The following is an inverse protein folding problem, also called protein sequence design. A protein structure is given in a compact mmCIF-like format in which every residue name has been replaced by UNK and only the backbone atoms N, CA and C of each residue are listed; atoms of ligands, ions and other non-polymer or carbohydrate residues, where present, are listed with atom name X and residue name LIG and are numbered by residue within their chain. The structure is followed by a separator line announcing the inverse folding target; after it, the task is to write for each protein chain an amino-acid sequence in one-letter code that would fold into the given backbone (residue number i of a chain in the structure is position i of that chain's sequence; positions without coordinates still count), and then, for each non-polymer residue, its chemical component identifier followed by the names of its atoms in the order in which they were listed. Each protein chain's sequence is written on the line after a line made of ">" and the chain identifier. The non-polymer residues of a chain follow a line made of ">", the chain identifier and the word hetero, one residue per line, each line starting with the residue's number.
data_IF_386928884453
#
_entry.id   IF_386928884453
#
_cell.length_a   1.000
_cell.length_b   1.000
_cell.length_c   1.000
_cell.angle_alpha   90.00
_cell.angle_beta   90.00
_cell.angle_gamma   90.00
#
_symmetry.space_group_name_H-M   'P 1'
#
loop_
_entity.id
_entity.type
_entity.pdbx_description
1 polymer ?
#
# COMPACT_ATOMS: atom_id res chain seq x y z
N UNK A 1 -4.69 17.37 -23.10
CA UNK A 1 -3.70 16.45 -22.86
C UNK A 1 -2.26 16.86 -21.81
N UNK A 2 -2.24 16.78 -20.53
CA UNK A 2 -1.27 17.60 -20.15
C UNK A 2 0.27 16.70 -21.05
N UNK A 3 1.49 17.63 -20.98
CA UNK A 3 2.63 17.11 -21.85
C UNK A 3 2.93 16.22 -20.89
N UNK A 4 3.96 14.47 -21.35
CA UNK A 4 4.57 14.39 -20.48
C UNK A 4 5.14 14.17 -19.29
N UNK A 5 6.10 15.51 -19.32
CA UNK A 5 7.15 15.86 -18.83
C UNK A 5 6.05 16.25 -17.25
N UNK A 6 4.70 16.54 -17.17
CA UNK A 6 3.86 17.27 -16.18
C UNK A 6 3.15 16.03 -15.74
N UNK A 7 3.15 14.75 -16.15
CA UNK A 7 2.45 14.29 -15.38
C UNK A 7 2.69 13.76 -13.77
N UNK A 8 1.74 14.03 -12.96
CA UNK A 8 2.22 13.54 -11.13
C UNK A 8 1.78 12.10 -11.14
N UNK A 9 2.64 11.72 -10.85
CA UNK A 9 2.52 10.04 -10.49
C UNK A 9 3.84 9.33 -9.79
N UNK A 10 3.81 8.21 -9.52
CA UNK A 10 4.55 7.59 -8.57
C UNK A 10 4.18 6.25 -8.49
N UNK A 11 5.53 5.18 -8.20
CA UNK A 11 5.31 4.17 -8.00
C UNK A 11 6.62 3.56 -7.00
N UNK A 12 5.98 3.15 -5.98
CA UNK A 12 6.86 2.84 -4.80
C UNK A 12 7.25 1.41 -4.77
N UNK A 13 8.10 0.57 -4.08
CA UNK A 13 8.78 -0.61 -3.60
C UNK A 13 8.45 -1.03 -2.61
N UNK A 14 8.06 -2.35 -2.16
CA UNK A 14 8.08 -2.37 -0.82
C UNK A 14 9.63 -2.33 0.27
N UNK A 15 9.59 -1.87 1.21
CA UNK A 15 11.12 -1.97 1.78
C UNK A 15 11.03 -3.21 2.35
N UNK A 16 12.09 -3.71 3.26
CA UNK A 16 12.18 -4.64 4.58
C UNK A 16 11.53 -4.24 5.74
N UNK A 17 10.40 -4.49 6.28
CA UNK A 17 9.49 -4.36 7.50
C UNK A 17 10.05 -4.52 8.32
N UNK A 18 9.91 -3.82 9.46
CA UNK A 18 10.11 -4.18 10.74
C UNK A 18 8.70 -4.23 11.57
N UNK A 19 8.94 -5.49 11.95
CA UNK A 19 7.42 -5.42 12.99
C UNK A 19 7.79 -5.11 13.94
N UNK A 20 8.23 -4.85 14.44
CA UNK A 20 8.67 -4.19 15.91
C UNK A 20 7.92 -2.41 16.16
N UNK A 21 7.74 -1.84 14.49
CA UNK A 21 7.37 -0.60 14.94
C UNK A 21 5.90 -0.70 14.83
N UNK A 22 5.35 -1.93 15.28
CA UNK A 22 3.78 -1.60 15.30
C UNK A 22 3.19 -1.24 16.56
N UNK A 23 2.77 -0.34 16.78
CA UNK A 23 2.40 0.44 17.99
C UNK A 23 0.90 0.58 17.94
N UNK A 24 0.25 0.18 18.66
CA UNK A 24 -1.10 0.48 19.12
C UNK A 24 -2.56 -0.72 18.60
N UNK A 25 -3.61 0.07 18.17
CA UNK A 25 -4.66 -0.87 18.00
C UNK A 25 -4.77 -0.38 16.18
N UNK A 26 -4.02 0.20 15.78
CA UNK A 26 -4.30 0.30 14.28
C UNK A 26 -3.71 -1.05 13.46
N UNK A 27 -4.39 -1.17 12.13
CA UNK A 27 -2.83 -1.85 11.16
C UNK A 27 -2.00 -1.50 10.62
N UNK A 28 -1.26 -1.97 10.70
CA UNK A 28 0.48 -1.75 10.56
C UNK A 28 0.64 -1.11 9.09
N UNK A 29 1.09 -0.01 8.68
CA UNK A 29 1.55 0.66 7.42
C UNK A 29 2.81 -0.32 7.09
N UNK A 30 2.74 -0.36 5.27
CA UNK A 30 3.73 -0.51 4.59
C UNK A 30 4.83 0.69 4.35
N UNK A 31 5.88 0.45 4.87
CA UNK A 31 7.14 0.95 4.40
C UNK A 31 7.54 0.85 3.27
N UNK A 32 7.91 1.88 2.16
CA UNK A 32 8.13 2.38 1.06
C UNK A 32 9.47 2.53 0.08
N UNK A 33 10.27 2.27 -0.62
CA UNK A 33 11.37 2.36 -1.35
C UNK A 33 10.66 3.87 -2.48
N UNK A 34 11.11 5.11 -2.71
CA UNK A 34 10.76 5.93 -3.80
C UNK A 34 11.39 6.61 -4.26
N UNK A 35 13.24 5.46 -4.98
CA UNK A 35 13.84 6.72 -5.42
C UNK A 35 14.67 5.24 -6.23
N UNK A 36 14.68 4.02 -5.58
CA UNK A 36 15.64 3.35 -6.04
C UNK A 36 14.45 1.87 -6.75
N UNK A 37 15.78 1.37 -7.56
CA UNK A 37 15.06 0.00 -8.85
C UNK A 37 14.21 0.71 -9.32
N UNK A 38 12.96 -0.09 -9.29
CA UNK A 38 11.86 0.38 -10.36
C UNK A 38 11.07 1.39 -9.91
N UNK A 39 11.68 2.12 -8.28
CA UNK A 39 10.66 3.16 -7.39
C UNK A 39 11.18 4.31 -7.97
N UNK A 40 9.75 5.46 -8.09
CA UNK A 40 9.94 6.72 -8.57
C UNK A 40 8.51 7.01 -8.08
N UNK A 41 9.10 9.22 -7.62
CA UNK A 41 7.54 9.77 -7.69
C UNK A 41 8.47 10.87 -8.39
N UNK A 42 7.40 11.46 -8.75
CA UNK A 42 7.28 12.94 -10.42
C UNK A 42 6.26 14.13 -10.00
N UNK A 43 7.06 14.95 -10.05
CA UNK A 43 6.32 15.98 -10.13
C UNK A 43 5.35 16.32 -8.73
N UNK A 44 6.35 15.76 -7.82
CA UNK A 44 5.95 16.44 -6.26
C UNK A 44 4.94 15.73 -5.48
N UNK A 45 4.22 14.82 -6.13
CA UNK A 45 4.11 13.32 -5.48
C UNK A 45 5.16 12.91 -4.77
N UNK A 46 4.94 13.19 -3.37
CA UNK A 46 6.02 13.08 -2.73
C UNK A 46 5.73 11.77 -1.79
N UNK A 47 6.65 11.04 -1.02
CA UNK A 47 6.81 10.26 0.01
C UNK A 47 7.41 10.50 1.42
N UNK A 48 6.79 10.22 2.45
CA UNK A 48 7.34 11.16 3.64
C UNK A 48 6.26 10.45 4.64
N UNK A 49 6.94 10.12 5.85
CA UNK A 49 5.93 9.34 7.06
C UNK A 49 5.31 8.45 6.57
N UNK A 50 5.97 7.25 5.75
CA UNK A 50 5.21 6.64 4.96
C UNK A 50 3.84 6.71 4.66
N UNK A 51 3.70 7.73 3.88
CA UNK A 51 2.53 8.35 3.45
C UNK A 51 3.01 8.67 1.90
N UNK A 52 1.86 9.00 1.08
CA UNK A 52 2.27 9.34 -0.30
C UNK A 52 1.44 10.54 -0.32
N UNK A 53 2.13 11.84 -0.62
CA UNK A 53 1.81 13.19 -0.31
C UNK A 53 1.01 14.01 -1.65
N UNK A 54 -0.45 13.90 -1.82
CA UNK A 54 -1.07 14.60 -3.08
C UNK A 54 -0.33 16.02 -3.17
N UNK A 55 0.02 16.39 -4.17
CA UNK A 55 0.67 18.08 -4.36
C UNK A 55 -0.57 18.54 -5.02
N UNK A 56 -1.69 18.00 -5.65
CA UNK A 56 -2.45 18.91 -6.94
C UNK A 56 -3.88 18.32 -6.40
N UNK A 57 -4.91 18.69 -6.03
CA UNK A 57 -6.32 18.37 -6.01
C UNK A 57 -6.61 18.07 -7.77
N UNK A 58 -7.23 16.85 -7.50
CA UNK A 58 -7.88 16.07 -8.25
C UNK A 58 -8.07 14.66 -8.51
N UNK A 59 -8.79 13.95 -9.67
CA UNK A 59 -9.11 12.43 -9.71
C UNK A 59 -7.96 12.09 -9.84
N UNK A 60 -7.28 10.86 -9.33
CA UNK A 60 -6.31 9.93 -9.06
C UNK A 60 -6.36 8.45 -9.26
N UNK A 61 -6.11 7.68 -9.81
CA UNK A 61 -5.91 6.48 -10.28
C UNK A 61 -5.28 6.10 -9.30
N UNK A 62 -5.15 5.13 -8.30
CA UNK A 62 -4.36 4.45 -7.09
C UNK A 62 -4.69 3.06 -6.88
N UNK A 63 -3.74 2.59 -6.55
CA UNK A 63 -3.65 1.07 -7.27
C UNK A 63 -2.58 0.44 -6.37
N UNK A 64 -2.69 -0.34 -5.11
CA UNK A 64 -1.37 -1.53 -4.51
C UNK A 64 -1.20 -2.95 -4.81
N UNK A 65 -0.31 -3.21 -5.14
CA UNK A 65 -0.47 -4.94 -5.32
C UNK A 65 0.25 -5.34 -3.80
N UNK A 66 -0.45 -6.08 -2.52
CA UNK A 66 0.78 -7.23 -1.74
C UNK A 66 0.27 -7.83 -1.35
N UNK A 67 1.49 -8.64 -1.68
CA UNK A 67 1.83 -10.65 -1.94
C UNK A 67 1.91 -10.54 -0.61
N UNK A 68 1.15 -11.44 -0.20
CA UNK A 68 1.61 -12.25 1.36
C UNK A 68 1.97 -13.39 1.04
N UNK A 69 2.77 -14.05 2.24
CA UNK A 69 3.14 -15.27 2.32
C UNK A 69 3.47 -15.59 3.75
N UNK A 70 3.34 -16.85 3.77
CA UNK A 70 3.28 -17.52 5.43
C UNK A 70 3.93 -19.25 5.27
N UNK A 71 4.62 -19.23 6.15
CA UNK A 71 4.70 -20.73 6.91
C UNK A 71 3.86 -21.57 6.83
N UNK A 72 3.73 -22.91 6.17
CA UNK A 72 3.05 -24.13 6.79
C UNK A 72 2.63 -24.41 8.49
N UNK A 73 2.36 -23.62 8.55
CA UNK A 73 1.80 -24.05 10.13
C UNK A 73 0.44 -24.77 10.45
N UNK A 74 0.87 -26.11 10.95
CA UNK A 74 -0.85 -26.72 10.51
C UNK A 74 -1.59 -26.96 11.87
N UNK A 75 -1.51 -25.87 12.83
CA UNK A 75 -2.21 -25.74 14.03
C UNK A 75 -3.48 -24.56 14.52
N UNK A 76 -3.82 -23.54 13.54
CA UNK A 76 -4.72 -23.05 13.11
C UNK A 76 -5.84 -22.91 12.48
N UNK A 77 -6.91 -22.73 12.56
CA UNK A 77 -8.16 -21.86 12.19
C UNK A 77 -7.76 -21.34 10.93
N UNK A 78 -8.85 -20.97 9.58
CA UNK A 78 -9.44 -20.26 8.63
C UNK A 78 -8.44 -18.61 9.06
N UNK A 79 -7.64 -17.90 8.40
CA UNK A 79 -6.65 -17.21 8.71
C UNK A 79 -7.00 -16.41 7.42
N UNK A 80 -7.38 -14.65 7.52
CA UNK A 80 -7.24 -14.14 6.33
C UNK A 80 -6.18 -12.90 6.56
N UNK A 81 -5.76 -12.67 4.90
CA UNK A 81 -4.77 -11.59 5.23
C UNK A 81 -5.44 -10.61 4.15
N UNK A 82 -5.49 -9.28 4.32
CA UNK A 82 -6.37 -7.93 4.34
C UNK A 82 -5.27 -7.12 3.89
N UNK A 83 -5.69 -5.84 2.79
CA UNK A 83 -4.59 -4.95 2.60
C UNK A 83 -5.86 -3.84 2.53
N UNK A 84 -5.12 -2.62 2.95
CA UNK A 84 -6.32 -1.40 2.63
C UNK A 84 -5.23 -0.21 2.28
N UNK A 85 -5.81 0.78 1.26
CA UNK A 85 -5.57 1.63 0.60
C UNK A 85 -6.20 2.93 1.60
N UNK A 86 -5.42 3.74 2.79
CA UNK A 86 -6.59 4.52 4.10
C UNK A 86 -5.69 6.02 3.02
N UNK A 87 -6.95 6.90 3.49
CA UNK A 87 -6.52 8.16 3.27
C UNK A 87 -6.50 8.87 4.62
N UNK A 88 -5.35 10.06 4.86
CA UNK A 88 -5.48 11.25 6.19
C UNK A 88 -5.59 12.12 5.52
N UNK A 89 -6.29 13.31 6.13
CA UNK A 89 -6.43 14.45 5.30
C UNK A 89 -6.23 15.48 6.83
N UNK A 90 -5.74 16.82 6.49
CA UNK A 90 -5.36 17.56 8.06
C UNK A 90 -6.77 18.17 8.83
N UNK A 91 -8.05 18.52 8.10
CA UNK A 91 -8.97 18.14 8.21
C UNK A 91 -9.87 17.24 9.51
N UNK A 92 -9.41 16.35 9.28
CA UNK A 92 -10.05 14.66 10.11
C UNK A 92 -8.75 14.00 9.93
N UNK A 93 -8.41 13.73 11.41
CA UNK A 93 -7.07 13.11 11.65
C UNK A 93 -7.42 11.31 11.72
N UNK A 94 -8.72 11.05 12.23
CA UNK A 94 -8.78 9.61 11.78
C UNK A 94 -8.92 9.48 10.20
N UNK A 95 -8.31 7.93 9.96
CA UNK A 95 -7.78 7.73 8.61
C UNK A 95 -8.92 7.22 8.09
N UNK A 96 -9.63 7.44 6.86
CA UNK A 96 -10.46 7.49 5.88
C UNK A 96 -9.81 5.78 5.09
N UNK A 97 -10.79 4.83 4.91
CA UNK A 97 -10.52 3.79 3.96
C UNK A 97 -10.92 3.62 2.69
N UNK A 98 -10.29 3.92 1.76
CA UNK A 98 -10.53 4.46 0.61
C UNK A 98 -10.45 2.99 -0.42
N UNK A 99 -10.11 2.06 0.30
CA UNK A 99 -10.49 0.55 -0.84
C UNK A 99 -9.67 -0.71 -0.03
N UNK A 100 -10.69 -1.90 0.31
CA UNK A 100 -10.19 -3.07 1.36
C UNK A 100 -10.67 -4.31 0.73
N UNK A 101 -9.87 -4.83 0.61
CA UNK A 101 -9.82 -6.31 -0.01
C UNK A 101 -9.10 -7.29 1.10
N UNK A 102 -10.02 -8.40 1.84
CA UNK A 102 -9.83 -9.28 1.99
C UNK A 102 -9.57 -10.43 1.58
N UNK A 103 -8.33 -11.84 1.77
CA UNK A 103 -8.39 -13.47 1.22
C UNK A 103 -8.51 -13.77 2.51
N UNK A 104 -9.58 -14.72 2.74
CA UNK A 104 -9.99 -15.98 3.14
C UNK A 104 -8.99 -17.18 2.63
N UNK A 105 -7.74 -17.53 3.53
CA UNK A 105 -6.74 -18.39 3.61
C UNK A 105 -7.37 -20.31 3.41
N UNK A 106 -7.73 -21.03 2.71
CA UNK A 106 -8.12 -22.66 3.47
C UNK A 106 -6.67 -23.03 3.46
N UNK A 107 -6.94 -24.05 4.35
CA UNK A 107 -6.25 -25.02 5.42
C UNK A 107 -5.28 -25.91 4.36
N UNK A 108 -5.63 -26.51 3.36
CA UNK A 108 -4.98 -27.28 2.61
C UNK A 108 -3.84 -27.14 1.98
N UNK A 109 -3.18 -25.58 2.16
CA UNK A 109 -1.89 -25.25 1.35
C UNK A 109 -0.20 -25.46 2.00
N UNK A 110 0.58 -26.16 1.97
CA UNK A 110 1.95 -26.02 2.40
C UNK A 110 2.55 -24.65 1.72
N UNK A 111 3.36 -23.85 2.80
CA UNK A 111 3.32 -22.32 2.08
C UNK A 111 2.72 -21.99 1.10
N UNK A 112 1.98 -20.63 1.12
CA UNK A 112 0.89 -20.81 0.54
C UNK A 112 1.91 -18.77 0.19
N UNK A 113 1.02 -18.43 -0.91
CA UNK A 113 1.67 -17.31 -1.60
C UNK A 113 0.01 -16.22 -1.97
N UNK A 114 0.05 -15.34 -1.81
CA UNK A 114 -1.57 -14.70 -2.08
C UNK A 114 -1.25 -13.02 -2.29
N UNK A 115 -1.24 -12.70 -3.59
CA UNK A 115 -1.27 -11.56 -4.16
C UNK A 115 -3.05 -11.02 -3.95
N UNK A 116 -3.07 -9.84 -3.10
CA UNK A 116 -3.81 -8.69 -3.39
C UNK A 116 -3.92 -7.84 -4.00
N UNK A 117 -4.65 -7.37 -5.18
CA UNK A 117 -4.68 -6.60 -5.95
C UNK A 117 -5.85 -5.26 -5.78
N UNK A 118 -5.27 -3.94 -5.32
CA UNK A 118 -6.72 -2.97 -5.12
C UNK A 118 -6.50 -1.85 -5.98
N UNK A 119 -7.30 -1.51 -6.64
CA UNK A 119 -6.96 -0.47 -7.85
C UNK A 119 -8.53 0.42 -8.23
N UNK A 120 -8.19 1.75 -7.73
CA UNK A 120 -9.78 2.53 -8.44
C UNK A 120 -9.09 4.11 -8.48
N UNK A 121 -10.27 4.79 -9.31
CA UNK A 121 -10.09 5.93 -9.52
C UNK A 121 -10.98 7.11 -8.27
N UNK A 122 -9.84 8.00 -7.05
CA UNK A 122 -10.39 8.27 -5.95
C UNK A 122 -10.30 9.70 -6.28
N UNK A 123 -10.86 10.69 -5.90
CA UNK A 123 -11.22 12.04 -5.77
C UNK A 123 -10.02 12.39 -4.76
N UNK A 124 -8.86 13.40 -4.81
CA UNK A 124 -7.94 13.76 -4.13
C UNK A 124 -7.80 15.11 -3.41
N UNK A 125 -7.60 15.55 -2.56
CA UNK A 125 -7.38 17.05 -2.33
C UNK A 125 -5.98 17.17 -1.87
N UNK A 126 -5.36 18.35 -2.80
CA UNK A 126 -3.62 19.03 -1.83
C UNK A 126 -3.51 18.61 -0.35
N UNK A 127 -2.52 17.85 -0.24
CA UNK A 127 -1.94 17.46 1.20
C UNK A 127 -2.48 16.65 1.81
N UNK A 128 -3.12 15.78 1.21
CA UNK A 128 -4.08 14.38 1.31
C UNK A 128 -2.97 13.28 1.80
N UNK A 129 -3.04 12.28 2.76
CA UNK A 129 -1.77 11.66 2.43
C UNK A 129 -2.42 10.04 2.71
N UNK A 130 -1.46 9.58 1.29
CA UNK A 130 -2.39 7.79 1.22
C UNK A 130 -1.02 6.83 1.88
N UNK A 131 -1.82 5.90 2.36
CA UNK A 131 -0.91 4.73 3.00
C UNK A 131 -1.45 3.43 2.73
N UNK A 132 -1.03 2.43 2.93
CA UNK A 132 -1.26 1.00 2.86
C UNK A 132 -1.11 -0.06 3.74
N UNK A 133 -1.92 0.09 4.64
CA UNK A 133 -2.35 -0.94 5.76
C UNK A 133 -2.29 -2.21 5.01
N UNK A 134 -2.01 -3.24 6.15
CA UNK A 134 -2.04 -4.98 6.09
C UNK A 134 -2.39 -5.24 7.20
N UNK A 135 -3.29 -6.73 7.47
CA UNK A 135 -3.72 -7.36 8.77
C UNK A 135 -2.13 -7.86 9.30
N UNK A 136 -1.26 -8.15 8.72
CA UNK A 136 0.00 -8.45 9.25
C UNK A 136 1.33 -8.39 8.79
N UNK A 137 2.01 -7.44 9.14
CA UNK A 137 3.32 -7.34 8.54
C UNK A 137 4.32 -8.14 8.35
N UNK A 138 4.24 -9.22 9.32
CA UNK A 138 5.45 -10.38 9.22
C UNK A 138 4.94 -10.83 7.70
N UNK A 139 3.91 -11.46 7.81
CA UNK A 139 3.66 -12.03 6.60
C UNK A 139 3.52 -11.14 4.57
N UNK A 140 3.89 -10.15 4.57
CA UNK A 140 4.05 -9.29 3.47
C UNK A 140 5.40 -9.56 3.00
N UNK A 141 5.70 -10.28 1.78
CA UNK A 141 6.90 -10.54 0.70
C UNK A 141 7.72 -9.09 0.35
N UNK A 142 8.43 -8.90 1.01
CA UNK A 142 9.39 -8.14 0.65
C UNK A 142 10.81 -8.22 -0.45
N UNK A 143 10.48 -9.97 -0.82
CA UNK A 143 12.23 -10.51 -1.31
C UNK A 143 12.10 -9.55 -2.35
N UNK A 144 10.74 -9.28 -3.31
CA UNK A 144 11.42 -8.79 -4.61
C UNK A 144 10.03 -7.42 -5.09
N UNK A 145 10.87 -6.46 -5.77
CA UNK A 145 10.01 -5.09 -5.96
C UNK A 145 9.13 -5.79 -7.25
N UNK A 146 8.58 -6.34 -8.09
CA UNK A 146 7.57 -6.70 -8.33
C UNK A 146 6.33 -7.51 -7.68
N UNK A 147 6.78 -8.22 -6.67
CA UNK A 147 5.11 -8.29 -5.99
C UNK A 147 4.95 -7.39 -5.35
N UNK A 148 5.23 -6.98 -4.69
CA UNK A 148 4.12 -5.66 -3.32
C UNK A 148 4.72 -4.30 -3.67
N UNK A 149 3.83 -3.63 -4.42
CA UNK A 149 4.30 -1.98 -4.79
C UNK A 149 2.63 -1.27 -4.58
N UNK A 150 3.15 -0.11 -4.22
CA UNK A 150 2.01 0.69 -4.10
C UNK A 150 2.79 2.37 -5.45
N UNK A 151 1.29 2.81 -5.82
CA UNK A 151 1.38 4.00 -6.75
C UNK A 151 0.22 4.55 -6.86
N UNK A 152 0.14 5.94 -7.56
CA UNK A 152 -0.74 6.38 -7.53
C UNK A 152 -0.37 7.58 -9.17
N UNK A 153 -1.66 7.92 -9.75
CA UNK A 153 -1.42 9.12 -10.49
C UNK A 153 -2.37 10.14 -11.07
N UNK A 154 -2.08 11.36 -11.53
CA UNK A 154 -3.15 12.17 -11.47
C UNK A 154 -3.51 12.28 -13.17
N UNK A 155 -4.85 11.71 -13.14
CA UNK A 155 -5.50 11.80 -14.45
C UNK A 155 -5.96 13.22 -15.21
#
# INVERSE_FOLDING_TARGET
>A
LLSPKNKVYALQMVKKQDPSSVTGRHLPILQWEDKRGLAFTKNNLSYSSNALVIPVSGDYYVYAQVTFRGPSDTSSKTSSVTAIITKVTDSYPEPTQLLTSTKTLSEERNNWFQPIYLGAMVSLEIGDKLMVNVSDIKLVDYTKEHKTFFGAFLL
#
